data_IF_500907787276
#
_entry.id   IF_500907787276
#
_cell.length_a   1.000
_cell.length_b   1.000
_cell.length_c   1.000
_cell.angle_alpha   90.00
_cell.angle_beta   90.00
_cell.angle_gamma   90.00
#
_symmetry.space_group_name_H-M   'P 1'
#
loop_
_entity.id
_entity.type
_entity.pdbx_description
1 polymer ?
#
# COMPACT_ATOMS: atom_id res chain seq x y z
N UNK A 1 -13.35 4.31 21.69
CA UNK A 1 -12.55 3.81 20.48
C UNK A 1 -13.70 2.88 19.38
N UNK A 2 -13.07 3.55 18.16
CA UNK A 2 -13.79 2.78 17.22
C UNK A 2 -12.72 2.13 16.38
N UNK A 3 -13.19 0.86 16.38
CA UNK A 3 -12.50 -0.58 15.62
C UNK A 3 -12.95 -0.61 14.32
N UNK A 4 -12.22 -0.32 13.13
CA UNK A 4 -12.60 -0.78 11.99
C UNK A 4 -11.76 -1.53 11.12
N UNK A 5 -12.58 -2.60 10.65
CA UNK A 5 -11.39 -3.97 10.14
C UNK A 5 -11.48 -3.29 8.44
N UNK A 6 -10.00 -3.55 8.08
CA UNK A 6 -9.56 -3.84 6.44
C UNK A 6 -9.41 -4.54 6.36
N UNK A 7 -9.42 -4.89 5.20
CA UNK A 7 -9.20 -5.96 4.36
C UNK A 7 -7.40 -5.78 3.93
N UNK A 8 -6.31 -6.78 3.99
CA UNK A 8 -5.26 -6.43 3.44
C UNK A 8 -4.60 -7.51 2.31
N UNK A 9 -5.73 -8.19 1.55
CA UNK A 9 -5.39 -9.55 0.58
C UNK A 9 -4.09 -8.27 -0.75
N UNK A 10 -3.54 -8.70 -1.31
CA UNK A 10 -2.45 -8.42 -2.37
C UNK A 10 -2.25 -7.08 -1.99
N UNK A 11 -1.60 -6.14 -0.39
CA UNK A 11 -0.80 -5.63 -0.10
C UNK A 11 0.64 -6.04 -0.15
N UNK A 12 0.79 -7.14 -0.06
CA UNK A 12 2.26 -7.68 -0.26
C UNK A 12 2.41 -7.54 -1.36
N UNK A 13 1.87 -7.81 -2.70
CA UNK A 13 1.59 -8.47 -4.14
C UNK A 13 2.00 -7.29 -5.37
N UNK A 14 0.86 -6.59 -4.76
CA UNK A 14 0.56 -5.37 -6.00
C UNK A 14 2.26 -4.58 -5.93
N UNK A 15 2.28 -3.88 -6.93
CA UNK A 15 3.28 -2.49 -7.13
C UNK A 15 2.47 -1.39 -6.79
N UNK A 16 3.22 -0.75 -5.45
CA UNK A 16 2.54 0.26 -4.78
C UNK A 16 2.89 1.47 -6.51
N UNK A 17 4.02 1.77 -6.43
CA UNK A 17 4.39 2.23 -7.58
C UNK A 17 4.40 2.41 -8.91
N UNK A 18 3.81 1.11 -9.45
CA UNK A 18 3.04 1.06 -11.06
C UNK A 18 1.61 1.03 -10.76
N UNK A 19 1.19 1.82 -9.26
CA UNK A 19 -0.58 1.96 -9.21
C UNK A 19 -1.30 1.23 -9.72
N UNK A 20 -0.54 -0.88 -8.77
CA UNK A 20 -1.56 -1.47 -9.68
C UNK A 20 -2.82 -1.37 -8.29
N UNK A 21 -4.05 -2.13 -9.30
CA UNK A 21 -5.00 -2.20 -8.44
C UNK A 21 -5.38 -3.11 -7.09
N UNK A 22 -5.75 -2.55 -5.95
CA UNK A 22 -5.24 -3.73 -4.86
C UNK A 22 -6.68 -4.50 -4.54
N UNK A 23 -7.64 -5.31 -5.44
CA UNK A 23 -8.96 -5.79 -5.40
C UNK A 23 -8.86 -6.50 -3.87
N UNK A 24 -10.43 -6.35 -3.86
CA UNK A 24 -10.83 -6.79 -2.32
C UNK A 24 -10.85 -8.77 -2.79
N UNK A 25 -10.45 -9.54 -1.93
CA UNK A 25 -10.76 -10.49 -1.91
C UNK A 25 -11.80 -11.22 -2.37
N UNK A 26 -12.10 -12.26 -3.32
CA UNK A 26 -13.59 -12.52 -3.93
C UNK A 26 -13.78 -13.79 -3.91
N UNK A 27 -12.60 -14.59 -4.17
CA UNK A 27 -12.31 -15.70 -4.22
C UNK A 27 -11.65 -16.29 -5.45
N UNK A 28 -11.10 -14.78 -6.31
CA UNK A 28 -10.27 -15.40 -7.55
C UNK A 28 -9.77 -14.34 -7.37
N UNK A 29 -8.15 -13.98 -7.67
CA UNK A 29 -7.29 -13.26 -8.30
C UNK A 29 -7.68 -13.44 -9.95
N UNK A 30 -7.90 -12.40 -10.67
CA UNK A 30 -7.46 -12.15 -12.10
C UNK A 30 -6.01 -12.01 -12.49
N UNK A 31 -5.45 -12.86 -13.03
CA UNK A 31 -4.05 -13.01 -13.49
C UNK A 31 -3.82 -11.89 -14.49
N UNK A 32 -2.91 -11.16 -14.12
CA UNK A 32 -2.43 -10.07 -14.94
C UNK A 32 -2.19 -8.74 -14.61
N UNK A 33 -3.07 -8.71 -13.20
CA UNK A 33 -3.24 -7.24 -12.74
C UNK A 33 -2.06 -6.36 -11.93
N UNK A 34 -1.16 -7.29 -11.41
CA UNK A 34 -0.03 -7.24 -10.69
C UNK A 34 1.25 -7.01 -11.66
N UNK A 35 1.34 -5.90 -11.77
CA UNK A 35 2.49 -5.45 -12.56
C UNK A 35 4.32 -5.42 -12.13
N UNK A 36 4.64 -5.44 -10.63
CA UNK A 36 5.60 -5.47 -10.00
C UNK A 36 5.91 -6.98 -9.81
N UNK A 37 7.40 -7.73 -9.04
CA UNK A 37 7.39 -8.73 -9.12
C UNK A 37 8.64 -8.82 -7.44
N UNK A 38 8.43 -9.84 -6.81
CA UNK A 38 9.16 -10.01 -5.70
C UNK A 38 10.48 -10.79 -6.09
N UNK A 39 11.86 -10.04 -6.28
CA UNK A 39 13.12 -10.39 -6.41
C UNK A 39 13.91 -11.46 -5.70
N UNK A 40 14.16 -10.69 -4.31
CA UNK A 40 14.51 -11.36 -3.01
C UNK A 40 13.84 -10.79 -1.56
N UNK A 41 13.91 -11.22 -0.40
CA UNK A 41 13.10 -11.08 0.64
C UNK A 41 13.89 -9.66 1.19
N UNK A 42 13.18 -8.32 1.19
CA UNK A 42 13.23 -7.29 1.15
C UNK A 42 13.37 -6.23 0.21
N UNK A 43 13.29 -7.08 -1.23
CA UNK A 43 13.73 -6.44 -2.68
C UNK A 43 12.56 -6.65 -3.41
N UNK A 44 11.57 -5.30 -3.42
CA UNK A 44 10.65 -5.07 -4.66
C UNK A 44 11.17 -4.85 -6.16
N UNK A 45 10.63 -5.29 -7.11
CA UNK A 45 11.15 -4.51 -8.17
C UNK A 45 9.37 -4.21 -9.56
N UNK A 46 9.45 -3.12 -9.42
CA UNK A 46 8.79 -2.44 -10.64
C UNK A 46 8.90 -3.09 -11.64
N UNK A 47 7.67 -2.71 -12.50
CA UNK A 47 7.59 -2.66 -13.96
C UNK A 47 8.81 -2.23 -14.74
N UNK A 48 9.34 -1.06 -14.21
CA UNK A 48 10.40 -0.10 -15.01
C UNK A 48 11.49 -0.82 -14.91
N UNK A 49 11.36 -1.82 -13.58
CA UNK A 49 12.60 -2.34 -13.33
C UNK A 49 13.86 -1.88 -12.29
N UNK A 50 12.88 -0.97 -11.22
CA UNK A 50 13.21 -0.14 -10.40
C UNK A 50 12.79 -0.84 -9.01
N UNK A 51 14.01 -0.51 -8.19
CA UNK A 51 13.71 -1.61 -7.02
C UNK A 51 13.83 -0.37 -5.88
N UNK A 52 12.73 -0.70 -4.77
CA UNK A 52 12.29 -0.29 -3.60
C UNK A 52 12.19 -1.58 -2.37
N UNK A 53 12.71 -1.03 -1.23
CA UNK A 53 12.32 -1.77 -0.40
C UNK A 53 11.15 -2.51 0.08
N UNK A 54 10.68 -4.20 0.26
CA UNK A 54 9.61 -4.87 -0.01
C UNK A 54 8.51 -4.27 1.18
N UNK A 55 9.35 -3.49 2.59
CA UNK A 55 8.39 -3.04 3.31
C UNK A 55 7.86 -1.24 3.27
N UNK A 56 8.40 -0.85 2.10
CA UNK A 56 8.31 0.01 1.60
C UNK A 56 7.07 0.13 0.33
N UNK A 57 7.30 -1.10 -0.06
CA UNK A 57 5.79 -1.15 -1.33
C UNK A 57 4.91 -2.07 -0.25
N UNK A 58 4.76 -2.61 0.60
CA UNK A 58 4.04 -3.56 1.99
C UNK A 58 3.30 -1.85 2.29
N UNK A 59 3.72 -1.12 3.18
CA UNK A 59 3.30 0.06 3.54
C UNK A 59 2.80 0.51 2.68
N UNK A 60 2.95 1.47 1.56
CA UNK A 60 2.72 1.89 0.75
C UNK A 60 1.11 1.72 0.20
N UNK A 61 1.54 0.39 0.06
CA UNK A 61 0.03 -0.56 0.07
C UNK A 61 -1.06 -0.34 1.03
N UNK A 62 -0.80 -0.96 2.13
CA UNK A 62 -1.16 -0.75 2.72
C UNK A 62 -2.40 1.20 3.41
N UNK A 63 -1.61 1.62 2.70
CA UNK A 63 -2.07 3.15 2.97
C UNK A 63 -2.86 3.63 1.83
N UNK A 64 -2.92 2.97 0.47
CA UNK A 64 -3.90 3.27 -1.00
C UNK A 64 -4.85 2.11 -0.27
N UNK A 65 -4.62 1.11 0.53
CA UNK A 65 -5.81 0.10 0.61
C UNK A 65 -6.93 0.64 1.66
N UNK A 66 -6.12 1.50 2.60
CA UNK A 66 -7.18 1.90 3.79
C UNK A 66 -7.85 2.89 3.13
N UNK A 67 -9.56 3.30 3.94
CA UNK A 67 -10.28 4.04 3.74
C UNK A 67 -10.02 5.68 3.84
N UNK A 68 -8.59 5.92 4.19
CA UNK A 68 -8.15 7.43 4.93
C UNK A 68 -8.18 7.81 3.56
N UNK A 69 -9.20 9.33 3.24
CA UNK A 69 -9.24 10.36 1.97
C UNK A 69 -7.02 10.45 2.47
N UNK A 70 -6.08 10.38 2.31
CA UNK A 70 -5.08 11.05 1.74
C UNK A 70 -4.88 11.53 1.01
N UNK A 71 -4.58 13.31 1.08
CA UNK A 71 -4.54 14.54 -0.01
C UNK A 71 -2.79 14.13 0.59
N UNK A 72 -1.80 13.99 -0.47
CA UNK A 72 -0.64 13.62 -0.34
C UNK A 72 -0.28 14.93 0.18
N UNK A 73 -0.79 15.80 0.39
CA UNK A 73 -0.15 17.70 1.13
C UNK A 73 -0.03 17.74 2.19
N UNK A 74 -0.63 16.63 3.13
CA UNK A 74 -0.83 16.77 4.48
C UNK A 74 -0.21 15.41 5.23
N UNK A 75 -0.14 14.48 4.92
CA UNK A 75 0.75 12.82 5.17
C UNK A 75 2.20 13.34 5.50
N UNK A 76 2.79 14.06 4.21
CA UNK A 76 4.53 14.27 4.56
C UNK A 76 5.10 15.02 4.78
N UNK A 77 3.75 16.42 5.39
CA UNK A 77 4.37 17.63 6.40
C UNK A 77 4.59 17.51 7.70
N UNK A 78 4.45 16.30 8.44
CA UNK A 78 4.91 16.55 9.98
C UNK A 78 6.22 15.58 10.44
N UNK A 79 6.53 16.13 10.95
CA UNK A 79 7.77 15.27 11.37
C UNK A 79 7.21 14.15 12.34
N UNK A 80 7.15 12.70 12.16
CA UNK A 80 6.84 11.62 12.63
C UNK A 80 6.97 11.63 14.53
N UNK A 81 7.55 12.76 14.95
CA UNK A 81 7.84 12.80 16.29
C UNK A 81 6.63 12.99 17.18
N UNK A 82 5.27 13.43 16.39
CA UNK A 82 4.01 13.75 17.59
C UNK A 82 3.29 13.52 16.64
N UNK A 83 2.19 11.93 17.13
CA UNK A 83 1.27 11.64 16.07
C UNK A 83 0.34 12.36 16.22
N UNK A 84 -0.66 13.10 15.42
CA UNK A 84 -1.07 13.74 14.83
C UNK A 84 -2.87 13.24 14.80
N UNK A 85 -3.56 12.86 16.29
CA UNK A 85 -4.80 12.38 16.20
C UNK A 85 -5.73 12.95 15.03
N UNK A 86 -5.94 12.24 13.84
CA UNK A 86 -6.58 12.55 13.01
C UNK A 86 -8.16 12.37 13.66
N UNK A 87 -9.54 12.89 13.77
CA UNK A 87 -10.29 12.19 13.76
C UNK A 87 -11.25 12.15 11.80
N UNK A 88 -11.41 11.25 11.86
CA UNK A 88 -12.25 10.75 10.77
C UNK A 88 -13.45 10.84 10.68
N UNK A 89 -14.00 11.17 10.00
CA UNK A 89 -15.70 11.32 9.89
C UNK A 89 -16.70 10.31 10.78
#
# INVERSE_FOLDING_TARGET
MQYIEQEESYTSKASAFDGDEIPVWNGTLKEGQIRGNWVTRGLHRTRDDRTLNGDVNGAANIQRKSNHRLHGERVPRGLLDNPMRVKLP
#
